data_IF_056664968073
#
_entry.id   IF_056664968073
#
_cell.length_a   1.000
_cell.length_b   1.000
_cell.length_c   1.000
_cell.angle_alpha   90.00
_cell.angle_beta   90.00
_cell.angle_gamma   90.00
#
_symmetry.space_group_name_H-M   'P 1'
#
loop_
_entity.id
_entity.type
_entity.pdbx_description
1 polymer ?
#
# COMPACT_ATOMS: atom_id res chain seq x y z
N UNK A 1 -21.35 -22.78 -11.93
CA UNK A 1 -19.70 -23.36 -11.48
C UNK A 1 -19.55 -23.58 -10.02
N UNK A 2 -19.76 -22.22 -9.36
CA UNK A 2 -19.57 -22.52 -7.34
C UNK A 2 -21.16 -23.05 -7.17
N UNK A 3 -21.91 -22.66 -7.58
CA UNK A 3 -23.29 -22.53 -7.05
C UNK A 3 -23.70 -24.04 -7.90
N UNK A 4 -23.40 -24.63 -9.18
CA UNK A 4 -23.76 -26.00 -9.43
C UNK A 4 -22.82 -26.88 -8.78
N UNK A 5 -21.50 -26.62 -8.29
CA UNK A 5 -20.72 -27.31 -7.88
C UNK A 5 -21.25 -27.67 -6.38
N UNK A 6 -21.58 -26.73 -5.59
CA UNK A 6 -22.11 -26.51 -4.04
C UNK A 6 -23.58 -27.20 -3.65
N UNK A 7 -24.24 -26.83 -4.92
CA UNK A 7 -26.06 -26.97 -4.63
C UNK A 7 -26.29 -25.78 -4.23
N UNK A 8 -25.75 -24.71 -3.42
CA UNK A 8 -26.10 -23.50 -3.02
C UNK A 8 -26.34 -22.88 -4.14
N UNK A 9 -27.58 -22.10 -4.04
CA UNK A 9 -28.26 -20.97 -4.75
C UNK A 9 -27.64 -20.12 -5.21
N UNK A 10 -27.49 -19.22 -6.42
CA UNK A 10 -26.85 -17.91 -6.00
C UNK A 10 -27.69 -17.41 -7.04
N UNK A 11 -28.26 -15.95 -6.95
CA UNK A 11 -29.20 -14.94 -7.47
C UNK A 11 -28.27 -13.73 -7.90
N UNK A 12 -27.55 -13.30 -6.73
CA UNK A 12 -27.12 -12.14 -7.21
C UNK A 12 -26.22 -11.44 -6.15
N UNK A 13 -25.29 -10.80 -6.34
CA UNK A 13 -24.21 -9.90 -5.04
C UNK A 13 -25.07 -8.99 -4.77
N UNK A 14 -25.69 -9.13 -3.56
CA UNK A 14 -26.57 -8.19 -3.04
C UNK A 14 -25.61 -7.29 -1.12
N UNK A 15 -25.41 -6.34 -1.11
CA UNK A 15 -24.26 -5.65 -0.31
C UNK A 15 -24.99 -4.35 0.19
N UNK A 16 -25.51 -3.86 1.25
CA UNK A 16 -26.11 -2.56 1.41
C UNK A 16 -25.20 -2.16 2.75
N UNK A 17 -24.20 -0.99 2.29
CA UNK A 17 -23.66 0.11 3.21
C UNK A 17 -24.43 0.31 4.37
N UNK A 18 -23.61 -0.08 5.54
CA UNK A 18 -24.15 0.43 6.73
C UNK A 18 -25.00 -0.53 7.51
N UNK A 19 -25.31 -1.77 6.75
CA UNK A 19 -26.40 -2.62 7.09
C UNK A 19 -25.58 -3.97 6.98
N UNK A 20 -25.51 -4.75 7.93
CA UNK A 20 -24.60 -6.03 7.24
C UNK A 20 -25.84 -7.12 7.65
N UNK A 21 -26.98 -7.12 8.12
CA UNK A 21 -27.85 -8.11 8.38
C UNK A 21 -29.13 -7.98 7.74
N UNK A 22 -29.10 -6.62 7.05
CA UNK A 22 -30.46 -6.28 6.19
C UNK A 22 -30.55 -7.10 5.18
N UNK A 23 -29.27 -7.79 4.22
CA UNK A 23 -29.85 -8.50 2.95
C UNK A 23 -29.48 -9.12 3.06
N UNK A 24 -29.90 -10.52 4.07
CA UNK A 24 -31.19 -11.60 3.52
C UNK A 24 -30.19 -12.97 2.71
N UNK A 25 -29.41 -13.61 2.62
CA UNK A 25 -28.42 -14.43 2.61
C UNK A 25 -27.38 -14.69 3.32
N UNK A 26 -27.12 -16.22 3.43
CA UNK A 26 -25.94 -16.10 4.43
C UNK A 26 -24.49 -16.36 3.30
N UNK A 27 -24.87 -16.61 2.10
CA UNK A 27 -24.03 -16.63 0.90
C UNK A 27 -23.20 -15.22 0.71
N UNK A 28 -24.06 -13.96 0.49
CA UNK A 28 -23.92 -12.88 0.82
C UNK A 28 -23.23 -12.28 2.13
N UNK A 29 -23.22 -12.90 2.69
CA UNK A 29 -23.10 -12.20 4.57
C UNK A 29 -21.42 -13.05 4.55
N UNK A 30 -21.21 -14.32 4.06
CA UNK A 30 -19.75 -14.81 4.03
C UNK A 30 -19.19 -14.32 2.92
N UNK A 31 -19.31 -14.19 1.59
CA UNK A 31 -18.62 -13.46 0.66
C UNK A 31 -18.33 -11.97 1.20
N UNK A 32 -18.88 -11.06 1.66
CA UNK A 32 -18.93 -9.94 2.24
C UNK A 32 -17.46 -9.86 3.61
N UNK A 33 -17.51 -10.65 4.74
CA UNK A 33 -16.65 -10.75 5.55
C UNK A 33 -15.30 -11.68 4.89
N UNK A 34 -15.52 -12.69 3.90
CA UNK A 34 -14.40 -13.17 3.56
C UNK A 34 -13.23 -11.57 2.60
N UNK A 35 -14.32 -11.16 1.97
CA UNK A 35 -13.99 -9.80 1.22
C UNK A 35 -13.49 -8.78 1.40
N UNK A 36 -13.96 -8.43 3.18
CA UNK A 36 -13.33 -7.34 3.91
C UNK A 36 -12.07 -8.26 4.86
N UNK A 37 -12.01 -9.37 4.83
CA UNK A 37 -11.20 -9.78 5.61
C UNK A 37 -9.52 -9.75 4.24
N UNK A 38 -10.44 -10.30 3.42
CA UNK A 38 -8.98 -10.07 1.77
C UNK A 38 -8.53 -8.77 1.72
N UNK A 39 -9.54 -7.46 1.73
CA UNK A 39 -8.98 -6.08 1.99
C UNK A 39 -7.79 -5.67 2.76
N UNK A 40 -8.38 -6.29 4.34
CA UNK A 40 -7.32 -5.81 4.93
C UNK A 40 -5.77 -6.15 4.91
N UNK A 41 -5.92 -7.58 4.26
CA UNK A 41 -4.76 -8.44 4.01
C UNK A 41 -3.97 -7.67 2.41
N UNK A 42 -4.61 -7.45 1.58
CA UNK A 42 -4.32 -6.61 0.41
C UNK A 42 -3.68 -5.42 0.87
N UNK A 43 -4.44 -4.52 1.68
CA UNK A 43 -3.96 -3.17 2.55
C UNK A 43 -2.68 -3.37 3.34
N UNK A 44 -2.65 -3.79 4.80
CA UNK A 44 -1.20 -4.70 5.26
C UNK A 44 -0.27 -4.87 3.89
N UNK A 45 -0.34 -5.16 3.15
CA UNK A 45 1.17 -5.67 1.93
C UNK A 45 1.36 -4.18 1.62
N UNK A 46 0.36 -3.79 1.15
CA UNK A 46 0.41 -2.39 0.01
C UNK A 46 1.18 -1.36 1.24
N UNK A 47 0.81 -0.78 2.32
CA UNK A 47 1.19 -0.26 2.94
C UNK A 47 2.56 -0.82 3.47
N UNK A 48 2.79 -2.42 3.72
CA UNK A 48 4.26 -2.34 4.24
C UNK A 48 5.51 -2.46 2.70
N UNK A 49 4.77 -2.39 1.58
CA UNK A 49 5.58 -1.90 0.69
C UNK A 49 6.12 -0.51 0.51
N UNK A 50 5.25 0.17 1.40
CA UNK A 50 5.19 2.04 1.37
C UNK A 50 4.67 2.64 -0.05
N UNK A 51 3.59 1.86 -0.34
CA UNK A 51 2.85 1.93 -1.58
C UNK A 51 1.73 2.81 -1.09
N UNK A 52 0.90 3.41 -1.78
CA UNK A 52 -0.40 4.70 -1.82
C UNK A 52 -1.41 3.20 -1.89
N UNK A 53 -2.17 2.57 -0.45
CA UNK A 53 -3.70 2.84 -0.67
C UNK A 53 -4.62 3.39 -1.62
N UNK A 54 -4.98 4.64 -1.91
CA UNK A 54 -5.46 5.54 -2.47
C UNK A 54 -5.38 5.55 -3.94
N UNK A 55 -4.04 4.89 -4.17
CA UNK A 55 -3.42 5.47 -5.77
C UNK A 55 -3.82 3.83 -6.59
N UNK A 56 -5.32 3.58 -7.33
CA UNK A 56 -5.91 2.50 -7.89
C UNK A 56 -5.63 2.87 -9.37
N UNK A 57 -5.63 1.78 -10.01
CA UNK A 57 -5.44 1.89 -11.72
C UNK A 57 -7.20 1.93 -11.69
N UNK A 58 -8.00 0.34 -11.55
CA UNK A 58 -9.66 0.11 -12.08
C UNK A 58 -10.27 0.90 -11.06
N UNK A 59 -10.09 0.92 -10.00
CA UNK A 59 -10.89 2.07 -9.11
C UNK A 59 -10.20 3.16 -8.74
N UNK A 60 -11.13 3.98 -9.23
CA UNK A 60 -10.74 5.48 -8.62
C UNK A 60 -11.60 6.57 -7.55
N UNK A 61 -11.05 7.11 -7.48
CA UNK A 61 -11.59 7.74 -6.14
C UNK A 61 -12.28 8.15 -4.81
N UNK A 62 -11.27 6.73 -4.24
CA UNK A 62 -11.59 5.69 -2.81
C UNK A 62 -10.34 5.80 -2.44
N UNK A 63 -9.90 5.88 -1.17
CA UNK A 63 -8.81 5.94 -0.27
C UNK A 63 -8.35 4.61 0.12
N UNK A 64 -9.08 3.71 -0.34
CA UNK A 64 -8.40 2.28 -1.20
C UNK A 64 -9.16 1.50 -2.22
N UNK A 65 -8.44 2.62 -3.66
CA UNK A 65 -8.61 1.88 -4.60
C UNK A 65 -8.13 0.87 -4.88
N UNK A 66 -6.51 1.21 -4.54
CA UNK A 66 -5.27 0.44 -4.85
C UNK A 66 -5.53 -1.02 -4.45
N UNK A 67 -6.33 -0.94 -2.88
CA UNK A 67 -6.37 -2.50 -2.50
C UNK A 67 -7.34 -3.22 -2.80
N UNK A 68 -8.90 -2.18 -3.45
CA UNK A 68 -9.47 -3.48 -3.98
C UNK A 68 -9.47 -3.63 -5.46
N UNK A 69 -8.17 -3.36 -6.10
CA UNK A 69 -7.68 -3.86 -7.47
C UNK A 69 -6.85 -4.72 -6.99
N UNK A 70 -5.93 -4.97 -6.11
CA UNK A 70 -5.10 -5.90 -5.66
C UNK A 70 -6.03 -7.10 -5.42
N UNK A 71 -7.12 -6.83 -4.40
CA UNK A 71 -7.82 -7.56 -3.98
C UNK A 71 -8.47 -8.49 -5.21
N UNK A 72 -9.19 -8.10 -6.25
CA UNK A 72 -9.86 -8.37 -7.12
C UNK A 72 -8.94 -9.44 -8.00
N UNK A 73 -7.72 -9.29 -8.27
CA UNK A 73 -6.91 -10.59 -8.65
C UNK A 73 -7.08 -11.72 -7.87
N UNK A 74 -7.70 -12.17 -6.64
CA UNK A 74 -7.68 -13.62 -5.94
C UNK A 74 -9.09 -13.56 -5.34
N UNK A 75 -9.88 -12.80 -5.46
CA UNK A 75 -11.59 -12.90 -5.52
C UNK A 75 -11.92 -14.41 -5.75
N UNK A 76 -11.64 -14.69 -7.12
CA UNK A 76 -12.33 -15.74 -8.08
C UNK A 76 -11.91 -16.98 -7.65
N UNK A 77 -10.38 -17.14 -7.00
CA UNK A 77 -9.71 -18.03 -6.61
C UNK A 77 -9.46 -18.70 -5.03
N UNK A 78 -10.07 -17.37 -4.11
CA UNK A 78 -10.33 -17.65 -3.04
C UNK A 78 -11.72 -17.58 -1.72
N UNK A 79 -12.10 -16.26 -2.47
CA UNK A 79 -13.14 -15.90 -1.30
C UNK A 79 -14.27 -15.87 -1.81
N UNK A 80 -14.53 -16.07 -3.22
CA UNK A 80 -15.90 -16.75 -3.75
C UNK A 80 -15.98 -18.18 -3.58
N UNK A 81 -14.80 -19.24 -3.80
CA UNK A 81 -15.67 -20.67 -3.97
C UNK A 81 -15.40 -20.82 -2.00
N UNK A 82 -14.52 -20.65 -1.09
CA UNK A 82 -14.63 -20.46 -0.08
C UNK A 82 -15.94 -20.23 0.36
N UNK A 83 -16.38 -18.87 0.25
CA UNK A 83 -18.28 -18.67 0.66
C UNK A 83 -19.05 -19.66 0.23
N UNK A 84 -19.46 -20.45 -0.93
CA UNK A 84 -19.81 -21.37 -1.30
C UNK A 84 -19.42 -22.92 -0.88
N UNK A 85 -18.17 -23.22 -0.27
CA UNK A 85 -18.21 -24.37 0.71
C UNK A 85 -18.45 -24.13 1.74
N UNK A 86 -18.19 -23.16 2.72
CA UNK A 86 -18.71 -22.81 4.17
C UNK A 86 -19.87 -22.85 4.13
N UNK A 87 -20.99 -22.27 2.69
CA UNK A 87 -22.43 -21.98 2.99
C UNK A 87 -23.05 -23.95 2.96
N UNK A 88 -22.36 -24.18 1.79
CA UNK A 88 -22.97 -25.54 1.57
C UNK A 88 -22.22 -26.83 2.75
N UNK A 89 -21.64 -26.33 4.00
CA UNK A 89 -21.56 -27.13 5.11
C UNK A 89 -22.38 -26.37 6.06
N UNK A 90 -23.21 -25.44 5.73
CA UNK A 90 -24.00 -25.01 6.70
C UNK A 90 -23.59 -23.90 7.88
N UNK A 91 -22.44 -23.69 7.54
CA UNK A 91 -21.12 -22.69 8.16
C UNK A 91 -21.25 -21.21 7.64
N UNK A 92 -22.32 -20.59 8.87
CA UNK A 92 -23.10 -19.23 7.92
C UNK A 92 -22.57 -17.90 8.98
N UNK A 93 -21.68 -17.95 10.19
CA UNK A 93 -20.94 -17.15 10.94
C UNK A 93 -20.08 -16.30 9.89
N UNK A 94 -19.96 -15.17 9.36
CA UNK A 94 -18.80 -13.77 9.73
C UNK A 94 -17.06 -14.76 9.70
N UNK A 95 -17.45 -15.47 11.57
CA UNK A 95 -16.08 -16.08 11.73
C UNK A 95 -15.70 -16.88 10.79
N UNK A 96 -16.29 -17.81 10.21
CA UNK A 96 -16.45 -19.05 9.65
C UNK A 96 -15.54 -18.37 8.52
N UNK A 97 -15.93 -17.50 7.18
CA UNK A 97 -15.06 -16.80 6.08
C UNK A 97 -14.10 -16.59 7.03
N UNK A 98 -13.60 -15.52 7.90
CA UNK A 98 -12.74 -15.11 8.08
C UNK A 98 -11.43 -16.24 8.14
N UNK A 99 -11.37 -17.17 9.75
CA UNK A 99 -11.00 -18.29 9.97
C UNK A 99 -10.61 -19.35 8.43
N UNK A 100 -11.71 -19.44 7.64
CA UNK A 100 -11.37 -20.64 6.58
C UNK A 100 -10.51 -20.03 5.31
N UNK A 101 -10.70 -18.15 5.32
CA UNK A 101 -9.50 -17.72 4.60
C UNK A 101 -8.14 -17.20 5.04
N UNK A 102 -8.42 -17.53 6.38
CA UNK A 102 -6.83 -17.03 6.99
C UNK A 102 -6.06 -18.63 6.91
N UNK A 103 -7.24 -19.72 6.62
CA UNK A 103 -6.05 -20.85 6.78
C UNK A 103 -5.30 -21.57 5.35
N UNK A 104 -6.93 -20.93 4.36
CA UNK A 104 -6.25 -20.92 2.71
C UNK A 104 -5.26 -20.19 2.71
N UNK A 105 -5.13 -18.80 3.16
CA UNK A 105 -3.95 -17.45 2.81
C UNK A 105 -2.27 -18.54 3.42
N UNK A 106 -2.51 -19.32 4.65
CA UNK A 106 -1.63 -19.56 5.09
C UNK A 106 -0.95 -20.91 4.43
N UNK A 107 -2.05 -22.10 3.92
CA UNK A 107 -1.58 -23.38 3.11
C UNK A 107 -0.86 -22.86 1.93
N UNK A 108 -1.40 -21.60 1.37
CA UNK A 108 -1.35 -21.11 -0.39
C UNK A 108 -0.01 -20.10 -0.36
N UNK A 109 0.67 -20.27 1.07
CA UNK A 109 1.52 -18.56 1.17
C UNK A 109 1.09 -17.49 0.33
N UNK A 110 -0.01 -17.22 0.41
CA UNK A 110 -0.97 -16.03 -0.82
C UNK A 110 -0.10 -14.44 -0.16
N UNK A 111 0.01 -14.36 0.65
CA UNK A 111 0.66 -12.71 1.18
C UNK A 111 1.96 -12.53 0.51
N UNK A 112 3.08 -13.67 0.55
CA UNK A 112 3.87 -13.31 -0.75
C UNK A 112 4.27 -13.75 -1.88
N UNK A 113 2.94 -14.29 -2.49
CA UNK A 113 2.54 -13.87 -3.82
C UNK A 113 1.82 -12.05 -3.84
N UNK A 114 1.17 -11.85 -3.26
CA UNK A 114 0.96 -10.62 -3.19
C UNK A 114 1.52 -9.66 -2.78
N UNK A 115 2.26 -9.75 -2.11
CA UNK A 115 4.12 -9.02 -2.52
C UNK A 115 4.67 -9.02 -3.68
N UNK A 116 5.01 -10.25 -3.75
CA UNK A 116 5.55 -10.20 -5.12
C UNK A 116 4.44 -9.63 -6.74
N UNK A 117 3.27 -9.78 -6.43
CA UNK A 117 2.46 -9.51 -7.63
C UNK A 117 2.51 -8.04 -7.77
N UNK A 118 2.05 -7.25 -6.44
CA UNK A 118 2.41 -5.46 -6.66
C UNK A 118 3.81 -5.40 -6.97
N UNK A 119 5.10 -5.86 -6.23
CA UNK A 119 6.42 -5.39 -6.68
C UNK A 119 6.58 -5.98 -8.07
N UNK A 120 5.91 -7.06 -8.98
CA UNK A 120 6.48 -6.74 -10.12
C UNK A 120 5.28 -5.76 -11.16
N UNK A 121 4.36 -5.51 -10.63
CA UNK A 121 3.47 -4.53 -11.43
C UNK A 121 4.08 -3.14 -11.25
N UNK A 122 4.59 -2.36 -9.98
CA UNK A 122 5.14 -1.08 -10.05
C UNK A 122 6.44 -1.30 -10.38
N UNK A 123 7.07 -2.17 -10.17
CA UNK A 123 8.60 -1.87 -10.02
C UNK A 123 8.78 -3.33 -11.80
N UNK A 124 8.51 -3.65 -12.45
CA UNK A 124 8.56 -4.60 -13.79
C UNK A 124 10.13 -4.95 -13.89
N UNK A 125 11.00 -3.69 -14.12
CA UNK A 125 12.12 -3.50 -14.30
C UNK A 125 13.46 -3.33 -12.98
N UNK A 126 14.18 -3.87 -13.17
CA UNK A 126 15.31 -4.20 -12.01
C UNK A 126 16.05 -2.43 -12.05
N UNK A 127 16.05 -1.52 -13.49
CA UNK A 127 16.48 -0.49 -13.41
C UNK A 127 15.79 0.42 -12.27
N UNK A 128 14.17 0.60 -11.27
CA UNK A 128 13.11 0.94 -11.22
C UNK A 128 13.64 0.68 -9.73
N UNK A 129 14.13 -0.38 -9.52
CA UNK A 129 14.76 -0.76 -7.95
C UNK A 129 15.46 0.38 -7.06
N UNK A 130 15.37 1.53 -6.04
CA UNK A 130 16.28 2.47 -5.78
C UNK A 130 17.25 1.43 -4.65
N UNK A 131 18.48 1.84 -4.64
CA UNK A 131 19.15 1.14 -3.93
C UNK A 131 19.19 1.06 -2.10
N UNK A 132 19.52 0.28 -1.65
CA UNK A 132 19.24 0.51 -0.09
C UNK A 132 20.35 1.12 0.70
N UNK A 133 21.18 1.55 -0.25
CA UNK A 133 22.36 2.23 0.52
C UNK A 133 22.98 3.77 -0.24
N UNK A 134 21.58 4.11 -0.91
CA UNK A 134 21.61 5.45 -1.07
C UNK A 134 21.11 6.67 0.18
N UNK A 135 22.05 7.73 0.32
CA UNK A 135 20.89 8.67 1.04
C UNK A 135 20.30 9.59 -0.17
N UNK A 136 18.91 9.20 0.00
CA UNK A 136 17.85 9.78 -0.51
C UNK A 136 17.56 10.85 -0.05
N UNK A 137 18.20 11.50 0.68
CA UNK A 137 18.25 13.02 1.18
C UNK A 137 18.27 14.11 0.09
N UNK A 138 17.52 14.35 -0.70
CA UNK A 138 17.36 14.90 -2.16
C UNK A 138 16.59 16.30 -1.83
N UNK A 139 16.89 17.12 -2.55
CA UNK A 139 16.27 18.15 -2.82
C UNK A 139 15.98 18.36 -4.77
N UNK A 140 14.34 18.43 -4.80
CA UNK A 140 14.14 18.77 -6.07
C UNK A 140 14.67 20.47 -6.89
N UNK A 141 15.38 20.60 -8.03
CA UNK A 141 16.02 21.56 -8.71
C UNK A 141 15.13 21.40 -10.37
N UNK A 142 14.30 22.21 -10.27
CA UNK A 142 14.06 22.60 -11.64
C UNK A 142 14.83 22.64 -12.77
N UNK A 143 15.78 23.39 -12.51
CA UNK A 143 17.45 23.29 -13.68
C UNK A 143 18.17 22.07 -13.54
N UNK A 144 18.16 21.37 -12.76
CA UNK A 144 19.61 20.76 -11.91
C UNK A 144 19.40 19.31 -11.70
N UNK A 145 17.81 19.38 -11.81
CA UNK A 145 17.49 17.96 -11.23
C UNK A 145 17.61 18.06 -9.89
N UNK A 146 17.54 16.07 -9.30
CA UNK A 146 18.08 16.13 -7.68
C UNK A 146 19.33 17.07 -7.35
N UNK A 147 19.31 17.53 -6.54
CA UNK A 147 20.55 17.94 -5.64
C UNK A 147 20.55 17.48 -4.23
N UNK A 148 21.94 17.66 -4.20
CA UNK A 148 22.22 17.11 -1.81
C UNK A 148 21.24 17.76 -1.35
N UNK A 149 20.82 17.01 -0.21
CA UNK A 149 19.64 17.80 0.60
C UNK A 149 20.95 17.81 1.67
N UNK A 150 21.16 18.73 2.96
CA UNK A 150 21.73 19.29 3.76
C UNK A 150 23.13 19.85 3.51
N UNK A 151 22.89 20.40 2.25
CA UNK A 151 24.15 21.33 1.58
C UNK A 151 23.18 22.76 1.76
N UNK A 152 24.60 24.13 2.74
CA UNK A 152 24.00 25.03 2.06
C UNK A 152 23.86 25.73 0.97
N UNK A 153 23.17 26.11 -0.03
CA UNK A 153 23.27 25.85 -1.04
C UNK A 153 23.25 27.89 -1.61
N UNK A 154 22.92 28.67 -0.28
CA UNK A 154 23.46 30.16 -0.64
C UNK A 154 24.83 29.97 -1.17
N UNK A 155 24.72 31.07 -2.14
CA UNK A 155 26.37 31.63 -2.98
C UNK A 155 27.29 32.26 -2.03
N UNK A 156 28.03 32.59 -1.85
CA UNK A 156 29.35 32.78 -1.04
C UNK A 156 29.10 34.37 -1.01
N UNK A 157 27.67 35.22 -1.55
CA UNK A 157 26.88 36.45 -1.67
C UNK A 157 26.24 36.31 -0.66
N UNK A 158 26.47 37.67 0.10
CA UNK A 158 25.88 38.08 1.05
C UNK A 158 23.97 37.89 0.80
N UNK A 159 23.58 37.21 1.44
CA UNK A 159 22.10 37.20 1.04
C UNK A 159 21.34 38.74 2.15
N UNK A 160 22.38 39.24 2.42
CA UNK A 160 21.70 40.94 2.32
C UNK A 160 22.14 41.46 1.35
N UNK A 161 20.82 42.05 0.21
CA UNK A 161 21.56 42.86 -0.96
C UNK A 161 21.92 44.22 -0.59
N UNK A 162 22.46 45.17 -0.29
CA UNK A 162 21.72 46.85 0.51
C UNK A 162 21.22 47.21 0.24
N UNK A 163 19.80 46.58 -0.18
CA UNK A 163 18.39 47.42 -0.12
C UNK A 163 17.51 46.42 0.66
N UNK A 164 17.51 45.62 1.13
CA UNK A 164 16.58 44.67 1.72
C UNK A 164 16.47 45.40 3.15
N UNK A 165 15.22 46.57 3.23
CA UNK A 165 15.30 47.05 4.38
C UNK A 165 14.35 46.15 5.54
N UNK A 166 13.93 46.89 6.84
CA UNK A 166 13.76 45.92 8.35
C UNK A 166 12.53 45.29 7.47
N UNK A 167 12.18 44.89 6.90
CA UNK A 167 10.77 43.98 6.48
C UNK A 167 11.03 42.71 6.28
N UNK A 168 12.48 42.12 6.31
CA UNK A 168 13.15 40.40 6.84
C UNK A 168 14.18 40.24 7.55
N UNK A 169 13.51 39.02 7.89
CA UNK A 169 14.03 38.38 8.98
C UNK A 169 15.06 37.16 8.24
N UNK A 170 16.28 37.19 8.17
CA UNK A 170 17.31 36.13 7.75
C UNK A 170 17.36 35.40 9.10
N UNK A 171 17.12 34.08 9.54
CA UNK A 171 17.14 33.35 10.14
C UNK A 171 18.48 32.39 10.14
N UNK A 172 19.68 32.71 10.40
CA UNK A 172 21.41 32.35 9.79
C UNK A 172 21.58 31.36 11.07
N UNK A 173 21.69 30.58 10.48
CA UNK A 173 21.84 28.91 11.36
C UNK A 173 23.41 28.90 12.59
N UNK A 174 23.28 28.47 13.97
CA UNK A 174 24.80 28.78 14.48
C UNK A 174 25.44 27.92 13.37
N UNK A 175 26.60 28.63 13.55
CA UNK A 175 28.07 28.38 12.99
C UNK A 175 28.61 26.92 13.42
N UNK A 176 28.31 26.46 12.72
CA UNK A 176 28.85 24.69 12.89
C UNK A 176 30.61 24.72 12.70
N UNK A 177 31.18 24.62 13.96
CA UNK A 177 32.45 23.96 13.78
C UNK A 177 32.72 22.50 12.71
N UNK A 178 33.56 22.82 11.44
CA UNK A 178 34.15 21.84 10.77
C UNK A 178 34.41 20.50 11.26
N UNK A 179 33.57 19.48 10.65
CA UNK A 179 33.79 18.20 11.34
C UNK A 179 35.81 17.87 11.14
N UNK A 180 35.83 17.80 12.90
CA UNK A 180 37.45 17.25 12.93
C UNK A 180 38.11 16.44 12.38
N UNK A 181 38.87 16.76 11.17
CA UNK A 181 39.24 15.56 10.14
C UNK A 181 39.21 14.88 10.35
N UNK A 182 39.38 13.52 9.47
CA UNK A 182 39.00 12.56 9.45
C UNK A 182 40.90 11.93 9.79
N UNK A 183 41.35 11.11 10.89
CA UNK A 183 42.36 10.85 10.91
C UNK A 183 43.14 10.62 10.14
N UNK A 184 44.44 10.83 9.24
CA UNK A 184 44.88 10.63 8.32
C UNK A 184 45.30 9.16 8.32
N UNK A 185 44.67 8.15 7.41
CA UNK A 185 45.10 6.59 7.01
C UNK A 185 46.34 6.96 6.49
N UNK A 186 47.15 6.32 7.68
CA UNK A 186 48.92 6.11 7.62
C UNK A 186 48.85 4.51 6.43
N UNK A 187 49.82 4.83 5.52
CA UNK A 187 49.96 3.48 4.49
C UNK A 187 50.48 2.38 5.10
#
# INVERSE_FOLDING_TARGET
MHSERTGVPWKRRHYKAGDPYAVGDDLNRLLSAANAALYGICHAVIVGLGASPGLGFVHTGSAISFVLDIADLYKADYTIPLAFDLAAKGLTEERDARTGLRDLIAENRLLGRIVHDIKTLLAPDESTRIPIDEDVNQLWDEHSGAVAGDVNWSGTEDLVQPGMGDQHIAIIGPEFDPPAGDPPHTP
#
